data_IF_581512216170
#
_entry.id   IF_581512216170
#
_cell.length_a   1.000
_cell.length_b   1.000
_cell.length_c   1.000
_cell.angle_alpha   90.00
_cell.angle_beta   90.00
_cell.angle_gamma   90.00
#
_symmetry.space_group_name_H-M   'P 1'
#
loop_
_entity.id
_entity.type
_entity.pdbx_description
1 polymer ?
#
# COMPACT_ATOMS: atom_id res chain seq x y z
N UNK A 1 -2.34 -17.82 43.17
CA UNK A 1 -1.63 -17.60 43.16
C UNK A 1 -1.63 -17.59 41.21
N UNK A 2 -2.00 -16.18 40.95
CA UNK A 2 -2.05 -16.28 39.27
C UNK A 2 -0.54 -16.34 38.66
N UNK A 3 -0.64 -17.42 37.76
CA UNK A 3 0.50 -17.16 36.40
C UNK A 3 -0.07 -16.88 35.49
N UNK A 4 -0.02 -15.08 35.42
CA UNK A 4 0.59 -14.50 34.43
C UNK A 4 1.94 -15.05 33.93
N UNK A 5 2.31 -15.84 32.82
CA UNK A 5 3.13 -15.59 32.47
C UNK A 5 3.40 -15.92 30.51
N UNK A 6 3.63 -14.80 30.34
CA UNK A 6 3.84 -14.32 28.98
C UNK A 6 3.91 -15.28 27.99
N UNK A 7 2.68 -15.72 27.30
CA UNK A 7 2.99 -16.21 26.11
C UNK A 7 3.02 -14.82 24.88
N UNK A 8 4.89 -15.28 24.70
CA UNK A 8 5.60 -15.35 23.81
C UNK A 8 4.79 -13.77 22.82
N UNK A 9 5.17 -12.22 22.84
CA UNK A 9 5.75 -12.14 21.57
C UNK A 9 6.60 -12.91 20.36
N UNK A 10 5.56 -13.70 19.87
CA UNK A 10 6.46 -13.89 18.63
C UNK A 10 6.48 -12.91 17.92
N UNK A 11 7.67 -12.28 17.96
CA UNK A 11 7.46 -11.09 16.55
C UNK A 11 7.17 -11.42 15.30
N UNK A 12 5.94 -10.94 15.30
CA UNK A 12 5.05 -11.13 13.67
C UNK A 12 6.31 -9.73 13.08
N UNK A 13 7.53 -10.31 12.50
CA UNK A 13 8.62 -9.83 11.92
C UNK A 13 6.87 -9.84 10.00
N UNK A 14 6.09 -8.99 10.10
CA UNK A 14 5.61 -9.05 9.26
C UNK A 14 6.82 -8.11 8.62
N UNK A 15 7.65 -8.66 7.73
CA UNK A 15 9.13 -8.04 7.06
C UNK A 15 8.62 -6.55 6.91
N UNK A 16 9.12 -5.51 7.41
CA UNK A 16 9.04 -4.12 6.83
C UNK A 16 9.46 -3.83 5.47
N UNK A 17 10.08 -5.17 4.93
CA UNK A 17 10.43 -5.39 3.37
C UNK A 17 9.27 -5.79 3.07
N UNK A 18 8.05 -6.31 3.28
CA UNK A 18 7.07 -6.77 2.47
C UNK A 18 6.39 -5.65 2.18
N UNK A 19 6.13 -5.14 3.35
CA UNK A 19 5.33 -3.91 2.94
C UNK A 19 5.85 -2.64 2.15
N UNK A 20 7.68 -2.50 2.24
CA UNK A 20 8.11 -1.88 1.43
C UNK A 20 8.62 -2.32 -0.19
N UNK A 21 7.87 -3.69 -0.44
CA UNK A 21 8.03 -4.09 -1.14
C UNK A 21 6.58 -3.93 -2.30
N UNK A 22 5.68 -4.37 -1.44
CA UNK A 22 3.98 -3.36 -1.74
C UNK A 22 4.48 -1.93 -2.03
N UNK A 23 5.03 -1.04 -1.37
CA UNK A 23 4.91 0.54 -1.67
C UNK A 23 5.72 0.27 -3.13
N UNK A 24 7.00 -0.20 -3.27
CA UNK A 24 7.52 -0.06 -4.22
C UNK A 24 6.91 -0.44 -5.93
N UNK A 25 6.01 -1.62 -5.51
CA UNK A 25 5.52 -2.23 -6.83
C UNK A 25 3.96 -1.20 -6.99
N UNK A 26 4.28 -0.51 -6.05
CA UNK A 26 2.52 0.62 -5.70
C UNK A 26 3.01 1.80 -6.97
N UNK A 27 4.59 2.06 -6.42
CA UNK A 27 5.13 3.06 -6.95
C UNK A 27 5.72 3.15 -8.68
N UNK A 28 5.80 1.98 -8.39
CA UNK A 28 6.68 1.34 -9.79
C UNK A 28 5.20 1.33 -11.05
N UNK A 29 4.19 0.44 -10.48
CA UNK A 29 2.50 0.45 -11.47
C UNK A 29 2.41 1.95 -11.56
N UNK A 30 2.32 3.04 -10.58
CA UNK A 30 1.54 4.33 -10.42
C UNK A 30 2.48 5.18 -11.78
N UNK A 31 4.03 4.37 -12.03
CA UNK A 31 4.99 5.46 -12.72
C UNK A 31 5.08 6.85 -11.67
N UNK A 32 5.48 6.84 -10.74
CA UNK A 32 5.38 7.85 -10.14
C UNK A 32 6.57 8.37 -10.08
N UNK A 33 6.93 9.88 -10.76
CA UNK A 33 8.38 11.02 -11.01
C UNK A 33 8.60 11.12 -9.12
N UNK A 34 10.32 10.68 -8.89
CA UNK A 34 10.80 10.59 -8.24
C UNK A 34 10.86 12.13 -7.74
N UNK A 35 9.29 12.61 -7.11
CA UNK A 35 9.33 14.23 -6.70
C UNK A 35 8.76 14.31 -5.19
N UNK A 36 8.91 15.34 -4.85
CA UNK A 36 8.28 15.55 -3.20
C UNK A 36 6.47 14.78 -3.08
N UNK A 37 5.72 14.58 -3.94
CA UNK A 37 4.44 14.19 -4.13
C UNK A 37 4.46 12.54 -4.28
N UNK A 38 5.26 12.16 -4.43
CA UNK A 38 5.67 10.77 -4.54
C UNK A 38 4.81 9.92 -2.91
N UNK A 39 5.84 10.70 -1.97
CA UNK A 39 5.37 10.13 -0.67
C UNK A 39 4.18 10.25 -0.37
N UNK A 40 3.86 11.91 -0.40
CA UNK A 40 2.19 12.15 -0.27
C UNK A 40 1.17 11.17 -0.85
N UNK A 41 1.73 10.89 -2.11
CA UNK A 41 0.73 9.72 -3.20
C UNK A 41 0.49 8.90 -2.51
N UNK A 42 1.65 7.52 -2.01
CA UNK A 42 1.41 6.79 -1.85
C UNK A 42 1.08 7.07 0.33
N UNK A 43 1.11 7.79 0.33
CA UNK A 43 0.64 8.03 2.10
C UNK A 43 -1.27 7.98 1.69
N UNK A 44 -0.96 8.60 0.90
CA UNK A 44 -3.50 8.56 0.96
C UNK A 44 -3.55 7.49 0.24
N UNK A 45 -2.67 7.05 -0.48
CA UNK A 45 -3.25 5.70 -1.45
C UNK A 45 -3.13 4.79 0.18
N UNK A 46 -2.41 4.58 0.78
CA UNK A 46 -2.43 3.79 1.99
C UNK A 46 -3.39 4.01 3.33
N UNK A 47 -3.42 5.38 3.49
CA UNK A 47 -5.18 5.70 4.43
C UNK A 47 -6.70 5.75 3.40
N UNK A 48 -6.57 5.93 2.68
CA UNK A 48 -7.57 6.11 2.16
C UNK A 48 -8.44 4.94 0.71
N UNK A 49 -6.98 4.38 0.14
CA UNK A 49 -7.02 3.43 -0.92
C UNK A 49 -7.28 4.12 -2.00
N UNK A 50 -7.35 3.54 -3.18
CA UNK A 50 -7.44 3.82 -5.18
C UNK A 50 -8.28 5.29 -4.91
N UNK A 51 -9.18 5.41 -4.09
CA UNK A 51 -10.14 6.39 -3.97
C UNK A 51 -8.93 7.77 -3.57
N UNK A 52 -8.14 8.03 -3.39
CA UNK A 52 -7.01 9.64 -3.07
C UNK A 52 -6.51 9.24 -4.71
N UNK A 53 -6.25 8.85 -5.42
CA UNK A 53 -5.65 8.77 -6.99
C UNK A 53 -6.25 10.09 -6.77
N UNK A 54 -7.77 10.02 -7.20
CA UNK A 54 -8.94 11.36 -7.98
C UNK A 54 -7.95 12.87 -7.41
N UNK A 55 -7.11 13.14 -6.12
CA UNK A 55 -6.63 14.35 -5.76
C UNK A 55 -5.58 14.25 -6.48
N UNK A 56 -4.66 12.89 -7.08
CA UNK A 56 -3.63 13.29 -7.94
C UNK A 56 -3.78 13.52 -9.39
N UNK A 57 -4.83 13.18 -10.00
CA UNK A 57 -5.32 13.56 -11.15
C UNK A 57 -3.97 13.72 -12.52
N UNK A 58 -3.77 15.25 -11.63
CA UNK A 58 -3.28 15.80 -12.65
C UNK A 58 -1.87 15.96 -12.06
N UNK A 59 -1.37 15.09 -10.94
CA UNK A 59 0.07 15.19 -11.13
C UNK A 59 0.50 13.28 -11.60
N UNK A 60 -0.52 12.74 -11.95
CA UNK A 60 -0.37 11.13 -12.63
C UNK A 60 -0.67 11.20 -13.97
N UNK A 61 0.36 9.95 -14.62
CA UNK A 61 0.00 10.16 -16.02
C UNK A 61 -1.23 9.56 -16.20
N UNK A 62 -1.92 10.44 -17.10
CA UNK A 62 -3.38 10.14 -17.54
C UNK A 62 -3.87 8.58 -17.94
N UNK A 63 -2.88 7.86 -18.94
CA UNK A 63 -2.86 6.43 -18.94
C UNK A 63 -2.96 5.71 -18.44
N UNK A 64 -2.28 6.04 -16.19
CA UNK A 64 -1.80 5.33 -15.72
C UNK A 64 -3.35 5.60 -14.72
N UNK A 65 -3.35 6.59 -14.88
CA UNK A 65 -4.31 6.83 -13.38
C UNK A 65 -6.16 6.26 -14.14
N UNK A 66 -6.13 6.40 -15.26
CA UNK A 66 -7.03 5.46 -16.07
C UNK A 66 -7.40 4.04 -15.50
N UNK A 67 -6.04 3.26 -15.97
CA UNK A 67 -5.61 2.13 -15.51
C UNK A 67 -5.86 1.98 -14.44
N UNK A 68 -5.32 2.91 -12.90
CA UNK A 68 -5.61 2.49 -11.64
C UNK A 68 -7.14 2.81 -11.16
N UNK A 69 -7.65 3.55 -11.95
CA UNK A 69 -9.32 3.35 -11.10
C UNK A 69 -9.88 2.75 -12.25
N UNK A 70 -10.03 2.26 -13.44
CA UNK A 70 -10.88 1.43 -14.28
C UNK A 70 -10.72 0.28 -14.14
N UNK A 71 -9.29 -0.27 -14.27
CA UNK A 71 -8.99 -1.80 -14.02
C UNK A 71 -9.28 -2.58 -12.64
N UNK A 72 -10.04 -2.79 -12.16
CA UNK A 72 -10.32 -3.64 -10.51
C UNK A 72 -9.68 -4.51 -10.39
N UNK A 73 -8.97 -5.54 -11.29
CA UNK A 73 -8.11 -6.48 -11.78
C UNK A 73 -6.48 -6.33 -12.00
N UNK A 74 -6.17 -4.67 -12.31
CA UNK A 74 -4.95 -4.44 -12.98
C UNK A 74 -3.71 -4.76 -11.96
N UNK A 75 -3.04 -4.87 -12.82
CA UNK A 75 -1.46 -5.23 -11.38
C UNK A 75 -1.75 -4.34 -10.11
N UNK A 76 -1.83 -3.21 -10.17
CA UNK A 76 -2.42 -1.57 -9.62
C UNK A 76 -2.69 -2.60 -8.20
N UNK A 77 -4.23 -2.79 -8.58
CA UNK A 77 -5.09 -3.66 -7.62
C UNK A 77 -4.58 -4.75 -7.02
N UNK A 78 -3.83 -5.66 -7.31
CA UNK A 78 -3.27 -6.44 -7.11
C UNK A 78 -2.20 -6.17 -5.59
N UNK A 79 -1.48 -5.11 -6.36
CA UNK A 79 -0.42 -4.99 -5.11
C UNK A 79 -1.29 -3.49 -4.22
N UNK A 80 -2.22 -3.51 -4.65
CA UNK A 80 -3.09 -2.29 -3.34
C UNK A 80 -3.61 -3.43 -2.52
N UNK A 81 -3.98 -4.49 -3.15
CA UNK A 81 -5.46 -5.73 -2.18
C UNK A 81 -4.04 -5.90 -1.49
N UNK A 82 -2.46 -6.81 -1.85
CA UNK A 82 -1.86 -7.33 -1.30
C UNK A 82 -1.17 -6.34 -0.02
N UNK A 83 -1.29 -5.28 -0.47
CA UNK A 83 -0.73 -4.70 1.04
C UNK A 83 -2.13 -4.44 1.64
N UNK A 84 -2.85 -4.19 1.97
CA UNK A 84 -3.92 -4.35 2.77
C UNK A 84 -4.48 -5.63 3.59
N UNK A 85 -4.06 -6.61 2.61
CA UNK A 85 -4.18 -7.86 3.25
C UNK A 85 -2.72 -8.35 4.28
N UNK A 86 -1.79 -7.63 3.58
CA UNK A 86 -0.61 -7.75 4.92
C UNK A 86 -1.22 -7.03 6.04
N UNK A 87 -1.53 -5.57 5.69
CA UNK A 87 -1.72 -4.76 6.93
C UNK A 87 -2.61 -5.86 7.87
N UNK A 88 -3.65 -5.80 7.46
CA UNK A 88 -4.45 -6.95 8.12
C UNK A 88 -4.04 -7.71 9.02
N UNK A 89 -3.33 -8.59 8.54
CA UNK A 89 -2.26 -9.40 9.05
C UNK A 89 -1.62 -9.23 9.89
N UNK A 90 -1.13 -7.64 10.29
CA UNK A 90 -0.18 -7.38 11.22
C UNK A 90 -1.04 -7.02 12.52
N UNK A 91 -2.42 -6.22 12.15
CA UNK A 91 -3.14 -5.86 13.78
C UNK A 91 -3.97 -7.41 14.34
N UNK A 92 -3.59 -8.50 13.84
CA UNK A 92 -4.36 -9.56 14.64
C UNK A 92 -3.45 -10.80 14.86
#
# INVERSE_FOLDING_TARGET
MSLFFSIEKLGHVVDDDVLKLAKNEIIHVLQLEDDESKDEIVHDLMENGRQSLSKYEDDLLPGIYTAAINENDGDFMKSLKYYFEQQWKVQY
#
